data_IF_277533086576
#
_entry.id   IF_277533086576
#
_cell.length_a   1.000
_cell.length_b   1.000
_cell.length_c   1.000
_cell.angle_alpha   90.00
_cell.angle_beta   90.00
_cell.angle_gamma   90.00
#
_symmetry.space_group_name_H-M   'P 1'
#
loop_
_entity.id
_entity.type
_entity.pdbx_description
1 polymer ?
#
# COMPACT_ATOMS: atom_id res chain seq x y z
N UNK A 1 -2.77 -16.28 10.17
CA UNK A 1 -2.69 -15.44 10.65
C UNK A 1 -1.65 -14.79 9.88
N UNK A 2 -1.40 -13.16 8.77
CA UNK A 2 -0.81 -12.78 8.24
C UNK A 2 0.27 -12.09 9.41
N UNK A 3 1.51 -12.45 9.67
CA UNK A 3 2.36 -11.85 10.56
C UNK A 3 2.91 -10.64 9.81
N UNK A 4 2.88 -10.44 8.10
CA UNK A 4 2.98 -9.48 7.97
C UNK A 4 2.13 -8.03 7.87
N UNK A 5 0.86 -8.90 7.47
CA UNK A 5 -0.35 -7.49 7.55
C UNK A 5 -0.66 -6.99 9.22
N UNK A 6 -0.01 -7.71 10.28
CA UNK A 6 -0.16 -7.25 11.60
C UNK A 6 1.09 -6.52 11.95
N UNK A 7 2.18 -6.48 11.34
CA UNK A 7 3.17 -5.98 11.52
C UNK A 7 2.88 -4.77 11.11
N UNK A 8 2.02 -4.40 9.44
CA UNK A 8 1.74 -2.97 9.02
C UNK A 8 0.66 -2.82 10.10
N UNK A 9 -0.50 -3.39 10.46
CA UNK A 9 -0.95 -2.79 10.76
C UNK A 9 -0.85 -2.00 11.82
N UNK A 10 0.16 -2.80 12.83
CA UNK A 10 1.00 -2.00 14.60
C UNK A 10 1.44 -0.32 13.73
N UNK A 11 2.47 -0.80 12.73
CA UNK A 11 2.49 1.07 12.21
C UNK A 11 1.60 1.56 11.85
N UNK A 12 0.33 1.53 10.96
CA UNK A 12 -0.53 2.52 10.93
C UNK A 12 -1.08 2.97 11.93
N UNK A 13 -1.34 2.13 12.93
CA UNK A 13 -1.86 2.66 14.42
C UNK A 13 -0.85 3.81 14.97
N UNK A 14 0.96 3.47 14.75
CA UNK A 14 1.90 4.36 15.02
C UNK A 14 1.84 5.90 14.40
N UNK A 15 1.80 5.27 13.07
CA UNK A 15 1.46 6.85 12.32
C UNK A 15 0.20 7.42 12.44
N UNK A 16 -0.75 6.93 12.99
CA UNK A 16 -2.13 7.87 13.35
C UNK A 16 -1.46 9.14 14.63
N UNK A 17 -0.86 7.91 15.91
CA UNK A 17 -0.54 8.61 16.64
C UNK A 17 0.56 9.94 16.54
N UNK A 18 1.52 9.48 15.62
CA UNK A 18 2.40 10.40 14.95
C UNK A 18 1.56 12.01 14.39
N UNK A 19 0.72 11.52 13.83
CA UNK A 19 0.45 12.60 13.13
C UNK A 19 -0.52 13.53 14.12
N UNK A 20 -1.57 13.02 15.11
CA UNK A 20 -2.42 13.79 15.56
C UNK A 20 -1.48 14.34 16.83
N UNK A 21 -0.21 13.79 17.69
CA UNK A 21 0.68 14.41 18.41
C UNK A 21 1.63 15.55 17.64
N UNK A 22 1.94 15.16 16.84
CA UNK A 22 3.22 15.95 15.90
C UNK A 22 2.33 17.23 15.20
N UNK A 23 0.84 16.98 15.08
CA UNK A 23 0.20 18.26 13.82
C UNK A 23 1.11 18.33 12.52
N UNK A 24 1.23 16.90 11.97
CA UNK A 24 1.90 16.61 11.23
C UNK A 24 0.85 17.25 9.48
N UNK A 25 1.75 18.07 8.93
CA UNK A 25 1.14 18.38 7.17
C UNK A 25 1.87 17.96 6.45
N UNK A 26 1.18 17.73 5.16
CA UNK A 26 1.60 17.51 4.20
C UNK A 26 0.48 17.21 2.80
N UNK A 27 1.50 16.83 1.54
CA UNK A 27 0.82 16.57 0.96
C UNK A 27 0.53 14.44 0.81
N UNK A 28 -0.29 13.69 0.01
CA UNK A 28 -0.61 12.40 0.04
C UNK A 28 0.80 11.97 -0.48
N UNK A 29 1.24 12.07 -0.92
CA UNK A 29 2.55 11.22 -1.75
C UNK A 29 4.02 11.72 -0.25
N UNK A 30 3.78 12.69 0.36
CA UNK A 30 4.41 12.68 1.32
C UNK A 30 4.53 11.69 2.63
N UNK A 31 3.18 11.91 3.01
CA UNK A 31 2.71 11.24 4.06
C UNK A 31 2.56 9.41 3.37
N UNK A 32 3.27 9.11 2.24
CA UNK A 32 3.21 7.48 1.78
C UNK A 32 5.01 7.34 2.06
N UNK A 33 5.64 8.72 1.55
CA UNK A 33 7.07 8.17 2.24
C UNK A 33 7.27 8.37 3.14
N UNK A 34 6.79 9.45 4.54
CA UNK A 34 6.68 9.61 5.57
C UNK A 34 6.48 7.66 6.46
N UNK A 35 5.44 7.18 5.49
CA UNK A 35 4.92 6.06 6.48
C UNK A 35 5.91 4.79 5.98
N UNK A 36 6.41 5.07 4.63
CA UNK A 36 7.50 4.04 3.86
C UNK A 36 8.96 3.98 5.02
N UNK A 37 9.55 4.74 4.93
CA UNK A 37 10.47 5.48 5.66
C UNK A 37 10.87 5.85 6.76
N UNK A 38 9.51 6.14 7.96
CA UNK A 38 10.04 6.34 8.92
C UNK A 38 9.19 4.97 10.32
N UNK A 39 8.23 4.28 9.54
CA UNK A 39 7.06 3.52 10.45
C UNK A 39 7.21 1.91 9.71
N UNK A 40 7.35 1.74 8.22
CA UNK A 40 7.67 0.39 7.70
C UNK A 40 9.12 0.01 7.78
N UNK A 41 9.76 0.67 7.15
CA UNK A 41 11.76 0.40 7.46
C UNK A 41 11.76 0.49 8.62
N UNK A 42 12.81 -1.00 8.89
CA UNK A 42 13.07 -1.32 10.09
C UNK A 42 12.28 -2.55 10.64
N UNK A 43 10.84 -2.72 11.15
CA UNK A 43 9.84 -3.76 11.15
C UNK A 43 9.94 -4.94 10.14
N UNK A 44 10.03 -4.24 9.12
CA UNK A 44 9.75 -4.88 7.68
C UNK A 44 11.31 -3.98 6.87
N UNK A 45 11.81 -5.02 5.89
CA UNK A 45 12.84 -4.75 5.35
C UNK A 45 12.63 -3.95 4.42
N UNK A 46 13.70 -2.85 3.74
CA UNK A 46 13.29 -1.73 2.91
C UNK A 46 12.78 -2.43 1.12
N UNK A 47 13.75 -3.76 1.05
CA UNK A 47 13.73 -4.29 -0.17
C UNK A 47 12.00 -5.20 -0.18
N UNK A 48 11.10 -5.32 0.68
CA UNK A 48 10.07 -5.56 0.49
C UNK A 48 8.80 -4.56 0.41
N UNK A 49 9.55 -3.07 0.42
CA UNK A 49 8.67 -2.35 -0.22
C UNK A 49 8.63 -1.20 -1.37
N UNK A 50 7.91 -1.27 -1.87
CA UNK A 50 7.51 -0.66 -3.14
C UNK A 50 6.29 0.51 -2.99
N UNK A 51 7.26 1.59 -3.57
CA UNK A 51 6.21 3.12 -3.43
C UNK A 51 5.66 3.33 -5.04
N UNK A 52 4.50 3.29 -5.29
CA UNK A 52 3.68 3.52 -6.97
C UNK A 52 4.24 2.67 -7.70
N UNK A 53 3.51 1.57 -6.86
CA UNK A 53 3.74 0.24 -8.04
C UNK A 53 2.82 -0.42 -8.33
N UNK A 54 3.20 -0.55 -9.83
CA UNK A 54 1.62 -1.47 -10.73
C UNK A 54 1.32 -2.25 -9.88
N UNK A 55 0.36 -2.71 -10.40
CA UNK A 55 -0.30 -3.89 -10.20
C UNK A 55 -1.23 -4.45 -11.02
N UNK A 56 -1.91 -5.66 -10.74
CA UNK A 56 -3.22 -6.28 -12.32
C UNK A 56 -4.32 -5.45 -12.00
N UNK A 57 -4.86 -4.61 -12.93
CA UNK A 57 -6.24 -4.49 -12.34
C UNK A 57 -7.03 -5.67 -12.85
N UNK A 58 -8.30 -4.99 -12.04
CA UNK A 58 -9.61 -6.10 -11.95
C UNK A 58 -10.04 -5.88 -13.36
N UNK A 59 -10.25 -5.18 -14.54
CA UNK A 59 -10.43 -5.54 -15.71
C UNK A 59 -9.89 -4.16 -15.72
N UNK A 60 -9.35 -4.72 -17.90
CA UNK A 60 -9.01 -3.46 -18.42
C UNK A 60 -9.81 -2.25 -18.67
N UNK A 61 -9.40 -1.24 -17.99
CA UNK A 61 -9.82 0.27 -17.98
C UNK A 61 -9.28 1.25 -19.42
N UNK A 62 -10.14 1.26 -20.40
CA UNK A 62 -9.06 2.04 -21.48
C UNK A 62 -7.87 1.41 -21.97
N UNK A 63 -8.00 0.21 -22.02
CA UNK A 63 -6.91 -0.92 -22.24
C UNK A 63 -5.92 -1.51 -21.59
N UNK A 64 -5.76 -0.54 -20.39
CA UNK A 64 -4.41 -0.95 -19.19
C UNK A 64 -5.06 -2.33 -18.73
N UNK A 65 -3.28 -2.89 -18.26
CA UNK A 65 -4.21 -4.20 -18.03
C UNK A 65 -3.56 -4.02 -16.31
N UNK A 66 -2.65 -2.88 -16.08
CA UNK A 66 -2.54 -2.31 -14.53
C UNK A 66 -2.55 -1.02 -14.28
N UNK A 67 -2.65 -0.94 -12.56
CA UNK A 67 -2.97 0.31 -12.29
C UNK A 67 -2.01 0.42 -11.28
N UNK A 68 -1.38 1.85 -11.12
CA UNK A 68 -0.53 1.80 -9.64
C UNK A 68 -0.99 1.91 -8.07
N UNK A 69 -0.43 1.70 -7.68
CA UNK A 69 -0.91 1.81 -5.74
C UNK A 69 0.11 2.46 -5.42
N UNK A 70 -0.25 3.43 -3.94
CA UNK A 70 0.70 4.03 -3.34
C UNK A 70 1.60 3.14 -2.85
N UNK A 71 1.33 2.28 -2.03
CA UNK A 71 2.05 1.54 -1.50
C UNK A 71 2.01 0.30 -1.24
N UNK A 72 3.08 -0.77 -1.65
CA UNK A 72 2.51 -2.25 -1.50
C UNK A 72 4.35 -2.80 -0.94
N UNK A 73 3.63 -4.10 -0.47
CA UNK A 73 5.04 -5.09 0.50
C UNK A 73 4.66 -6.49 -0.04
N UNK A 74 5.62 -7.05 -0.09
CA UNK A 74 5.80 -8.33 -0.74
C UNK A 74 6.58 -8.79 0.53
N UNK A 75 5.85 -10.16 0.62
CA UNK A 75 6.14 -11.09 1.93
C UNK A 75 7.74 -11.33 2.60
N UNK A 76 8.94 -11.70 1.36
CA UNK A 76 9.59 -11.44 1.51
C UNK A 76 10.88 -10.21 1.03
N UNK A 77 12.21 -9.59 1.47
CA UNK A 77 13.00 -9.14 0.34
C UNK A 77 13.81 -9.76 -0.38
N UNK A 78 13.69 -8.99 -1.59
CA UNK A 78 14.25 -9.35 -2.97
C UNK A 78 13.00 -10.59 -3.46
N UNK A 79 11.71 -10.74 -3.41
CA UNK A 79 11.04 -11.56 -3.75
C UNK A 79 10.76 -10.89 -5.26
N UNK A 80 10.73 -9.89 -5.42
CA UNK A 80 10.57 -9.56 -6.73
C UNK A 80 11.46 -8.97 -7.80
N UNK A 81 11.18 -9.78 -9.05
CA UNK A 81 12.09 -9.53 -9.57
C UNK A 81 11.48 -8.06 -10.83
N UNK A 82 12.21 -6.89 -10.96
CA UNK A 82 11.40 -5.98 -11.98
C UNK A 82 11.78 -6.32 -13.27
N UNK A 83 10.84 -5.82 -14.35
CA UNK A 83 11.26 -6.09 -15.63
C UNK A 83 10.55 -4.85 -16.28
N UNK A 84 11.46 -3.65 -16.74
CA UNK A 84 10.89 -3.03 -17.28
C UNK A 84 10.11 -1.76 -16.12
N UNK A 85 10.78 -1.81 -14.80
CA UNK A 85 9.90 -1.53 -13.71
C UNK A 85 8.42 -1.66 -13.30
N UNK A 86 7.97 -3.15 -13.59
CA UNK A 86 7.05 -4.12 -13.35
C UNK A 86 7.49 -5.17 -12.83
N UNK A 87 6.87 -4.51 -11.63
CA UNK A 87 7.18 -6.39 -10.60
C UNK A 87 6.33 -7.30 -11.65
N UNK A 88 7.32 -8.97 -11.40
CA UNK A 88 6.70 -10.23 -11.95
C UNK A 88 5.79 -10.67 -11.24
N UNK A 89 6.05 -10.26 -9.83
CA UNK A 89 4.96 -10.90 -8.88
C UNK A 89 4.06 -10.18 -8.13
N UNK A 90 2.84 -10.54 -7.70
CA UNK A 90 1.86 -9.67 -6.94
C UNK A 90 2.76 -10.05 -5.91
N UNK A 91 1.89 -8.12 -5.20
CA UNK A 91 2.38 -7.90 -3.40
C UNK A 91 1.72 -9.11 -2.53
N UNK A 92 2.32 -8.96 -1.32
CA UNK A 92 1.25 -9.73 -0.24
C UNK A 92 0.30 -8.25 0.36
N UNK A 93 0.75 -7.36 0.23
CA UNK A 93 0.04 -6.41 1.09
C UNK A 93 -0.25 -4.85 -0.38
N UNK A 94 -1.48 -4.29 0.20
CA UNK A 94 -1.49 -2.98 -0.61
C UNK A 94 -2.05 -2.11 0.11
N UNK A 95 -1.22 -0.82 0.47
CA UNK A 95 -2.02 0.27 0.92
C UNK A 95 -2.04 1.25 0.35
N UNK A 96 -3.21 2.32 0.32
CA UNK A 96 -3.46 3.45 -0.82
C UNK A 96 -4.11 4.73 0.89
N UNK A 97 -3.60 5.57 -0.05
CA UNK A 97 -3.56 6.73 1.27
C UNK A 97 -4.31 7.60 0.61
N UNK A 98 -5.73 8.52 1.35
CA UNK A 98 -5.87 9.63 0.88
C UNK A 98 -6.01 10.73 2.26
N UNK A 99 -6.09 12.32 1.57
CA UNK A 99 -5.94 13.42 2.86
C UNK A 99 -7.32 14.47 2.20
N UNK A 100 -7.89 14.01 3.15
CA UNK A 100 -9.21 15.29 3.60
C UNK A 100 -9.97 15.02 2.14
N UNK A 101 -10.34 13.47 1.49
CA UNK A 101 -11.27 13.54 0.60
C UNK A 101 -11.26 11.86 0.77
N UNK A 102 -12.92 12.19 1.74
CA UNK A 102 -13.91 11.19 1.76
C UNK A 102 -14.40 10.13 0.57
N UNK A 103 -14.52 10.91 -0.07
CA UNK A 103 -15.49 10.07 -1.45
C UNK A 103 -13.92 9.22 -2.52
N UNK A 104 -12.92 9.70 -2.74
CA UNK A 104 -11.88 8.83 -3.01
C UNK A 104 -11.36 7.80 -2.18
N UNK A 105 -11.82 8.42 -0.99
CA UNK A 105 -11.32 7.16 0.35
C UNK A 105 -11.97 6.06 0.16
N UNK A 106 -13.93 6.39 -0.27
CA UNK A 106 -14.59 5.23 -0.41
C UNK A 106 -14.55 4.39 -1.37
N UNK A 107 -13.89 5.07 -2.90
CA UNK A 107 -13.97 4.26 -3.88
C UNK A 107 -12.48 3.33 -3.37
N UNK A 108 -11.53 4.12 -2.77
CA UNK A 108 -10.31 3.15 -2.39
C UNK A 108 -10.76 1.95 -1.44
N UNK A 109 -11.67 1.73 -0.48
CA UNK A 109 -12.38 0.90 0.18
C UNK A 109 -12.51 -0.46 -0.93
N UNK A 110 -13.73 -0.01 -1.34
CA UNK A 110 -14.73 -0.41 -2.54
C UNK A 110 -13.56 -1.37 -3.54
N UNK A 111 -12.80 -0.53 -4.31
CA UNK A 111 -11.82 -0.89 -5.20
C UNK A 111 -10.79 -2.20 -4.35
N UNK A 112 -10.47 -2.08 -3.16
CA UNK A 112 -9.58 -2.61 -2.07
C UNK A 112 -10.22 -3.90 -1.78
N UNK A 113 -11.60 -4.09 -1.61
CA UNK A 113 -12.91 -4.92 -1.17
C UNK A 113 -12.67 -5.27 -2.40
N UNK A 114 -13.10 -5.24 -3.59
CA UNK A 114 -13.36 -6.44 -5.22
C UNK A 114 -11.75 -7.14 -5.44
N UNK A 115 -10.80 -6.46 -5.15
CA UNK A 115 -9.39 -6.80 -5.73
C UNK A 115 -8.97 -7.88 -4.58
N UNK A 116 -9.18 -7.50 -3.35
CA UNK A 116 -9.01 -8.95 -2.16
C UNK A 116 -9.87 -10.05 -2.23
N UNK A 117 -11.16 -9.84 -3.23
CA UNK A 117 -12.27 -10.95 -3.25
C UNK A 117 -11.22 -11.56 -4.64
N UNK A 118 -10.54 -11.06 -5.74
CA UNK A 118 -10.57 -11.49 -6.78
C UNK A 118 -8.70 -12.47 -6.29
N UNK A 119 -8.56 -11.78 -5.44
CA UNK A 119 -7.24 -11.74 -4.88
C UNK A 119 -6.68 -11.96 -3.67
N UNK A 120 -7.50 -13.11 -2.99
CA UNK A 120 -7.52 -13.52 -1.51
C UNK A 120 -6.32 -13.83 -0.83
N UNK A 121 -5.15 -14.08 -1.42
CA UNK A 121 -3.74 -13.81 -0.74
C UNK A 121 -3.45 -12.75 -0.57
N UNK A 122 -3.76 -11.34 -0.70
CA UNK A 122 -3.29 -9.81 -0.82
C UNK A 122 -4.10 -9.65 0.53
N UNK A 123 -3.87 -8.49 1.17
CA UNK A 123 -4.25 -8.04 1.86
C UNK A 123 -4.32 -6.37 1.85
N UNK A 124 -5.52 -5.57 1.93
CA UNK A 124 -5.44 -4.05 1.35
C UNK A 124 -5.66 -3.75 2.75
N UNK A 125 -5.29 -2.40 3.25
CA UNK A 125 -5.41 -1.15 3.60
C UNK A 125 -5.69 0.20 2.87
N UNK A 126 -6.70 0.83 3.50
CA UNK A 126 -6.92 2.20 3.35
C UNK A 126 -7.01 3.01 4.64
N UNK A 127 -6.20 4.17 4.41
CA UNK A 127 -5.62 5.56 5.06
C UNK A 127 -6.20 6.37 4.78
N UNK A 128 -7.42 6.95 5.71
CA UNK A 128 -7.96 7.94 5.53
C UNK A 128 -7.81 9.26 6.24
#
# INVERSE_FOLDING_TARGET
MNNLADKIETQLISLGSFLHESEWYGRENELVNLFAHSFLAGPIQIAQIGIEVAVKQLAKVGGKALVRKDLVVWNKPYETVWVKGIPTNDPAVIIEFKINDSKKCASDIAWLRRYTEVYPKIVGFSVC
#
